data_IF_964064879869
#
_entry.id   IF_964064879869
#
_cell.length_a   1.000
_cell.length_b   1.000
_cell.length_c   1.000
_cell.angle_alpha   90.00
_cell.angle_beta   90.00
_cell.angle_gamma   90.00
#
_symmetry.space_group_name_H-M   'P 1'
#
loop_
_entity.id
_entity.type
_entity.pdbx_description
1 polymer ?
#
# COMPACT_ATOMS: atom_id res chain seq x y z
N UNK A 1 33.08 -28.34 37.91
CA UNK A 1 31.57 -28.20 38.80
C UNK A 1 30.57 -27.35 37.40
N UNK A 2 30.22 -28.18 36.78
CA UNK A 2 29.59 -27.50 35.40
C UNK A 2 28.29 -27.24 36.24
N UNK A 3 27.79 -25.66 35.66
CA UNK A 3 26.30 -25.97 35.76
C UNK A 3 25.86 -24.05 34.78
N UNK A 4 25.54 -24.10 33.91
CA UNK A 4 24.01 -23.74 32.81
C UNK A 4 24.11 -22.14 32.79
N UNK A 5 24.38 -21.97 31.49
CA UNK A 5 23.60 -20.78 31.11
C UNK A 5 22.63 -20.84 30.16
N UNK A 6 21.54 -22.14 30.71
CA UNK A 6 20.19 -22.29 30.07
C UNK A 6 19.04 -21.74 30.37
N UNK A 7 19.09 -20.58 31.78
CA UNK A 7 17.58 -19.93 32.54
C UNK A 7 17.60 -19.23 32.02
N UNK A 8 18.49 -18.51 31.22
CA UNK A 8 18.04 -16.80 31.07
C UNK A 8 17.25 -16.64 29.27
N UNK A 9 17.95 -17.89 28.48
CA UNK A 9 17.50 -17.82 27.65
C UNK A 9 16.01 -18.15 26.98
N UNK A 10 15.27 -18.90 27.98
CA UNK A 10 14.20 -19.46 28.02
C UNK A 10 12.80 -18.37 28.47
N UNK A 11 13.45 -17.45 29.46
CA UNK A 11 12.28 -16.20 29.72
C UNK A 11 12.34 -15.56 29.10
N UNK A 12 12.86 -14.71 28.39
CA UNK A 12 13.26 -14.50 26.66
C UNK A 12 12.38 -14.67 25.15
N UNK A 13 12.28 -16.29 25.54
CA UNK A 13 11.43 -16.90 24.41
C UNK A 13 10.07 -16.90 25.02
N UNK A 14 9.57 -16.95 26.20
CA UNK A 14 8.14 -17.12 26.65
C UNK A 14 7.51 -15.72 26.59
N UNK A 15 7.98 -14.72 26.58
CA UNK A 15 7.76 -12.94 26.92
C UNK A 15 7.55 -13.42 24.80
N UNK A 16 8.23 -13.49 24.22
CA UNK A 16 8.20 -12.94 22.85
C UNK A 16 6.83 -14.24 22.24
N UNK A 17 6.78 -15.20 22.63
CA UNK A 17 5.21 -16.15 22.39
C UNK A 17 4.09 -15.22 23.10
N UNK A 18 4.00 -14.86 24.41
CA UNK A 18 2.87 -13.89 24.78
C UNK A 18 2.44 -13.00 24.04
N UNK A 19 3.44 -11.97 23.52
CA UNK A 19 3.08 -10.84 22.64
C UNK A 19 2.65 -11.30 21.20
N UNK A 20 2.84 -12.39 20.67
CA UNK A 20 2.40 -12.92 19.62
C UNK A 20 1.07 -13.20 19.58
N UNK A 21 0.50 -14.40 21.01
CA UNK A 21 -0.72 -14.97 21.19
C UNK A 21 -1.68 -13.88 21.68
N UNK A 22 -1.63 -12.80 22.22
CA UNK A 22 -2.18 -11.38 22.08
C UNK A 22 -2.45 -10.76 20.93
N UNK A 23 -1.84 -10.95 19.91
CA UNK A 23 -2.49 -10.56 18.27
C UNK A 23 -2.89 -11.18 17.40
N UNK A 24 -3.41 -12.28 18.41
CA UNK A 24 -4.08 -13.56 17.34
C UNK A 24 -5.79 -13.75 17.96
N UNK A 25 -5.54 -13.85 19.48
CA UNK A 25 -6.92 -13.83 20.06
C UNK A 25 -7.67 -12.84 19.29
N UNK A 26 -7.66 -11.45 19.10
CA UNK A 26 -8.26 -10.50 19.08
C UNK A 26 -9.02 -10.99 17.55
N UNK A 27 -8.56 -11.52 16.83
CA UNK A 27 -9.21 -11.97 15.51
C UNK A 27 -10.62 -12.80 15.61
N UNK A 28 -10.84 -13.10 16.89
CA UNK A 28 -11.90 -14.18 16.80
C UNK A 28 -13.44 -13.88 17.44
N UNK A 29 -13.49 -12.62 17.66
CA UNK A 29 -15.01 -12.05 17.91
C UNK A 29 -15.07 -11.32 17.02
N UNK A 30 -15.58 -11.52 16.02
CA UNK A 30 -17.35 -11.16 15.43
C UNK A 30 -17.99 -12.33 14.73
N UNK A 31 -19.02 -13.05 14.80
CA UNK A 31 -19.40 -14.02 14.58
C UNK A 31 -20.63 -14.34 15.33
N UNK A 32 -21.77 -13.74 14.92
CA UNK A 32 -23.14 -13.44 14.95
C UNK A 32 -23.89 -14.65 15.62
N UNK A 33 -24.56 -14.51 17.04
CA UNK A 33 -25.76 -15.09 16.75
C UNK A 33 -26.64 -14.48 18.44
N UNK A 34 -28.06 -13.98 17.35
CA UNK A 34 -29.36 -14.01 18.13
C UNK A 34 -29.82 -14.41 19.86
N UNK A 35 -30.45 -13.42 20.55
CA UNK A 35 -32.14 -13.12 20.11
C UNK A 35 -32.55 -12.67 21.60
N UNK A 36 -33.68 -11.32 21.04
CA UNK A 36 -34.44 -10.87 21.81
C UNK A 36 -34.25 -9.50 22.84
N UNK A 37 -34.64 -8.17 23.32
CA UNK A 37 -36.42 -8.05 23.04
C UNK A 37 -36.50 -6.93 23.12
N UNK A 38 -37.51 -6.51 22.78
CA UNK A 38 -38.21 -5.16 22.52
C UNK A 38 -38.43 -4.13 23.75
N UNK A 39 -38.38 -2.78 23.86
CA UNK A 39 -39.64 -2.36 23.94
C UNK A 39 -39.81 -0.87 22.54
N UNK A 40 -41.02 -0.93 21.05
CA UNK A 40 -42.03 -0.18 21.31
C UNK A 40 -42.12 1.69 21.52
N UNK A 41 -42.10 2.81 20.62
CA UNK A 41 -43.66 2.53 19.80
C UNK A 41 -43.32 4.31 18.92
N UNK A 42 -43.48 4.09 18.17
CA UNK A 42 -44.14 5.09 17.28
C UNK A 42 -44.50 4.91 15.84
N UNK A 43 -45.53 4.29 15.13
CA UNK A 43 -45.74 4.40 13.71
C UNK A 43 -47.04 4.85 13.27
N UNK A 44 -47.19 6.02 12.83
CA UNK A 44 -48.99 6.06 12.79
C UNK A 44 -49.69 5.38 11.27
N UNK A 45 -50.44 4.84 12.19
CA UNK A 45 -51.84 4.23 11.44
C UNK A 45 -52.11 4.38 10.23
N UNK A 46 -52.70 3.36 9.10
CA UNK A 46 -53.28 3.28 8.09
C UNK A 46 -53.97 2.49 8.36
N UNK A 47 -55.54 2.54 7.72
CA UNK A 47 -56.50 2.12 7.72
C UNK A 47 -56.46 1.16 6.87
N UNK A 48 -57.34 0.05 7.23
CA UNK A 48 -57.74 -1.07 5.77
C UNK A 48 -58.97 -1.01 5.86
N UNK A 49 -59.35 -0.19 5.10
CA UNK A 49 -60.76 -0.22 4.06
C UNK A 49 -61.34 -1.74 3.85
N UNK A 50 -61.99 -2.87 4.23
CA UNK A 50 -62.55 -3.71 4.27
C UNK A 50 -63.56 -3.72 2.27
N UNK A 51 -63.10 -4.00 1.61
CA UNK A 51 -63.90 -4.45 0.42
C UNK A 51 -65.16 -4.72 0.78
N UNK A 52 -66.61 -4.88 1.08
CA UNK A 52 -67.88 -5.40 0.77
C UNK A 52 -68.05 -5.99 -0.49
N UNK A 53 -68.72 -6.98 -0.95
CA UNK A 53 -69.17 -7.72 -1.97
C UNK A 53 -70.32 -6.91 -3.04
N UNK A 54 -70.57 -5.81 -2.73
CA UNK A 54 -71.56 -5.16 -3.45
C UNK A 54 -71.03 -4.09 -4.56
N UNK A 55 -70.27 -4.37 -5.15
CA UNK A 55 -69.52 -3.71 -6.46
C UNK A 55 -69.52 -4.73 -7.75
N UNK A 56 -70.02 -5.46 -7.52
CA UNK A 56 -69.69 -6.50 -8.53
C UNK A 56 -70.75 -6.44 -9.94
N UNK A 57 -71.36 -5.28 -10.03
CA UNK A 57 -72.24 -5.34 -11.10
C UNK A 57 -72.79 -3.58 -11.94
N UNK A 58 -71.65 -3.89 -13.19
CA UNK A 58 -71.84 -3.24 -14.16
C UNK A 58 -70.60 -3.54 -15.53
N UNK A 59 -71.02 -4.92 -15.97
CA UNK A 59 -70.71 -5.26 -16.88
C UNK A 59 -71.42 -4.14 -18.06
N UNK A 60 -70.95 -3.29 -18.59
CA UNK A 60 -70.96 -2.38 -19.67
C UNK A 60 -69.51 -1.89 -20.34
N UNK A 61 -69.67 -2.56 -21.92
CA UNK A 61 -68.99 -1.90 -22.94
C UNK A 61 -67.22 -1.88 -22.60
N UNK A 62 -66.74 -3.14 -23.22
CA UNK A 62 -65.16 -3.05 -23.90
C UNK A 62 -65.05 -1.78 -24.55
N UNK A 63 -64.08 -1.27 -24.34
CA UNK A 63 -62.77 -0.39 -24.58
C UNK A 63 -61.72 -0.84 -24.06
N UNK A 64 -60.76 -1.75 -24.57
CA UNK A 64 -59.65 -2.43 -25.31
C UNK A 64 -59.21 -0.70 -25.23
N UNK A 65 -58.78 -0.14 -24.32
CA UNK A 65 -57.72 0.90 -23.91
C UNK A 65 -56.31 0.09 -23.74
N UNK A 66 -55.60 -0.04 -25.34
CA UNK A 66 -54.29 -0.26 -25.85
C UNK A 66 -53.57 0.53 -25.27
N UNK A 67 -53.01 0.63 -24.01
CA UNK A 67 -52.03 1.54 -23.61
C UNK A 67 -50.87 1.04 -24.28
N UNK A 68 -50.52 1.78 -25.97
CA UNK A 68 -49.46 2.23 -26.59
C UNK A 68 -48.39 3.08 -25.86
N UNK A 69 -47.61 1.93 -25.19
CA UNK A 69 -46.07 2.49 -24.93
C UNK A 69 -45.93 3.46 -25.89
N UNK A 70 -45.94 4.90 -25.74
CA UNK A 70 -45.56 5.67 -26.58
C UNK A 70 -43.79 5.29 -25.86
N UNK A 71 -43.51 5.12 -27.39
CA UNK A 71 -41.86 5.03 -27.26
C UNK A 71 -41.36 6.39 -27.72
N UNK A 72 -40.46 7.13 -26.67
CA UNK A 72 -39.77 8.43 -26.90
C UNK A 72 -38.20 7.84 -27.84
N UNK A 73 -37.52 8.39 -28.64
CA UNK A 73 -36.25 8.15 -28.76
C UNK A 73 -35.45 9.10 -28.43
N UNK A 74 -34.63 8.95 -27.17
CA UNK A 74 -33.27 9.64 -26.34
C UNK A 74 -32.18 9.15 -26.78
N UNK A 75 -31.21 10.40 -26.91
CA UNK A 75 -29.68 10.11 -26.69
C UNK A 75 -29.28 10.02 -25.94
N UNK A 76 -28.40 8.94 -25.69
CA UNK A 76 -27.84 8.75 -24.25
C UNK A 76 -26.38 8.49 -24.67
N UNK A 77 -25.73 9.16 -23.86
CA UNK A 77 -23.94 8.90 -24.72
C UNK A 77 -23.76 8.84 -26.24
N UNK A 78 -24.14 9.40 -26.90
CA UNK A 78 -24.62 9.16 -28.35
C UNK A 78 -24.95 7.95 -28.93
N UNK A 79 -25.85 7.41 -28.44
CA UNK A 79 -26.58 6.50 -29.26
C UNK A 79 -28.01 6.90 -28.88
N UNK A 80 -28.94 6.28 -29.86
CA UNK A 80 -30.39 6.30 -29.76
C UNK A 80 -31.11 5.45 -29.22
N UNK A 81 -31.98 5.58 -28.06
CA UNK A 81 -32.32 4.37 -27.56
C UNK A 81 -33.68 4.88 -27.64
N UNK A 82 -34.51 3.84 -27.69
CA UNK A 82 -36.33 4.03 -27.66
C UNK A 82 -36.54 3.32 -26.37
N UNK A 83 -37.37 4.40 -25.72
CA UNK A 83 -37.88 4.04 -24.31
C UNK A 83 -38.86 5.00 -23.69
N UNK A 84 -39.75 4.09 -22.75
CA UNK A 84 -40.88 4.78 -22.86
C UNK A 84 -40.85 5.39 -21.54
N UNK A 85 -41.82 6.88 -21.29
CA UNK A 85 -42.11 7.87 -20.68
C UNK A 85 -41.91 7.46 -18.76
N UNK A 86 -41.86 6.36 -18.65
CA UNK A 86 -42.20 5.85 -17.43
C UNK A 86 -40.32 5.74 -16.73
N UNK A 87 -39.78 4.92 -17.97
CA UNK A 87 -38.25 4.90 -17.81
C UNK A 87 -37.54 6.64 -18.19
N UNK A 88 -37.71 7.19 -18.75
CA UNK A 88 -37.42 8.76 -19.02
C UNK A 88 -37.19 9.13 -17.63
N UNK A 89 -39.01 9.24 -16.75
CA UNK A 89 -38.80 9.98 -15.65
C UNK A 89 -38.19 9.17 -14.39
N UNK A 90 -37.92 8.08 -14.53
CA UNK A 90 -37.16 7.05 -13.30
C UNK A 90 -35.58 7.32 -13.82
N UNK A 91 -35.40 7.63 -15.40
CA UNK A 91 -33.69 7.86 -15.62
C UNK A 91 -33.70 9.34 -15.11
N UNK A 92 -34.20 10.40 -15.36
CA UNK A 92 -34.01 11.67 -14.99
C UNK A 92 -34.19 11.32 -13.24
N UNK A 93 -34.91 11.07 -12.40
CA UNK A 93 -35.07 10.72 -11.43
C UNK A 93 -33.25 10.40 -10.79
N UNK A 94 -32.83 9.01 -11.29
CA UNK A 94 -31.48 8.40 -10.85
C UNK A 94 -30.20 9.51 -11.07
N UNK A 95 -30.46 10.03 -12.45
CA UNK A 95 -29.61 10.90 -12.75
C UNK A 95 -29.36 12.35 -11.94
N UNK A 96 -30.48 12.35 -11.34
CA UNK A 96 -30.66 14.07 -10.24
C UNK A 96 -29.93 13.16 -9.41
N UNK A 97 -30.27 11.78 -8.96
CA UNK A 97 -29.53 11.87 -7.14
C UNK A 97 -28.58 11.61 -7.44
N UNK A 98 -27.87 10.91 -8.59
CA UNK A 98 -26.54 10.48 -9.21
C UNK A 98 -25.62 11.75 -8.98
N UNK A 99 -25.76 12.95 -9.89
CA UNK A 99 -25.39 14.34 -9.65
C UNK A 99 -25.26 14.74 -8.16
N UNK A 100 -26.53 14.50 -7.86
CA UNK A 100 -26.25 15.26 -6.27
C UNK A 100 -25.27 14.53 -5.16
N UNK A 101 -25.62 13.31 -5.43
CA UNK A 101 -24.75 12.00 -4.87
C UNK A 101 -23.25 12.71 -4.69
N UNK A 102 -22.35 12.41 -6.11
CA UNK A 102 -21.33 12.93 -6.89
C UNK A 102 -21.31 14.64 -6.16
N UNK A 103 -21.73 15.47 -6.36
CA UNK A 103 -21.39 16.49 -6.03
C UNK A 103 -21.05 16.72 -4.27
N UNK A 104 -22.21 15.79 -3.42
CA UNK A 104 -22.05 15.46 -1.73
C UNK A 104 -20.53 14.98 -1.85
N UNK A 105 -20.43 14.11 -2.55
CA UNK A 105 -18.87 12.71 -2.27
C UNK A 105 -18.37 14.04 -3.01
N UNK A 106 -17.56 14.79 -3.86
CA UNK A 106 -16.90 15.63 -4.29
C UNK A 106 -16.60 16.62 -3.00
N UNK A 107 -17.85 17.57 -2.16
CA UNK A 107 -17.94 18.11 -1.56
C UNK A 107 -17.15 17.72 -0.14
N UNK A 108 -17.72 16.32 0.31
CA UNK A 108 -16.95 15.50 1.34
C UNK A 108 -16.12 15.80 1.26
N UNK A 109 -15.37 15.16 0.16
CA UNK A 109 -13.55 14.85 -0.06
C UNK A 109 -12.67 16.44 -0.13
N UNK A 110 -13.34 17.07 -0.50
CA UNK A 110 -13.01 18.62 -0.66
C UNK A 110 -12.44 19.31 1.14
N UNK A 111 -13.87 18.73 1.85
CA UNK A 111 -13.99 19.21 2.99
C UNK A 111 -13.10 18.53 4.02
N UNK A 112 -12.89 16.42 4.22
CA UNK A 112 -11.44 15.78 4.50
C UNK A 112 -10.09 16.01 4.34
N UNK A 113 -10.03 16.77 2.69
CA UNK A 113 -8.74 17.31 2.56
C UNK A 113 -8.75 18.57 3.20
N UNK A 114 -9.24 19.33 3.00
CA UNK A 114 -8.90 20.35 3.95
C UNK A 114 -8.77 20.86 5.52
N UNK A 115 -9.57 19.81 5.82
CA UNK A 115 -9.50 18.93 7.46
C UNK A 115 -7.94 18.71 7.72
N UNK A 116 -7.82 17.78 6.72
CA UNK A 116 -6.48 17.37 6.51
C UNK A 116 -5.34 18.65 6.88
N UNK A 117 -5.01 18.86 5.79
CA UNK A 117 -4.43 20.30 5.70
C UNK A 117 -4.33 21.36 6.91
N UNK A 118 -5.50 21.37 7.59
CA UNK A 118 -5.74 22.10 8.80
C UNK A 118 -4.68 21.27 9.91
N UNK A 119 -4.62 19.87 9.91
CA UNK A 119 -4.58 19.15 10.94
C UNK A 119 -3.04 19.23 10.46
N UNK A 120 -2.18 18.91 9.20
CA UNK A 120 -1.05 18.83 9.33
C UNK A 120 -0.29 20.10 9.73
N UNK A 121 -1.00 21.63 9.38
CA UNK A 121 -0.07 22.36 9.43
C UNK A 121 -0.30 23.28 11.12
N UNK A 122 -1.74 22.73 11.95
CA UNK A 122 -1.04 22.90 13.64
C UNK A 122 -0.29 21.65 13.60
N UNK A 123 0.12 20.36 13.07
CA UNK A 123 0.61 19.57 13.70
C UNK A 123 2.73 20.26 13.42
N UNK A 124 2.57 20.86 12.49
CA UNK A 124 3.65 21.84 11.77
C UNK A 124 4.34 22.61 12.89
N UNK A 125 3.15 23.39 13.21
CA UNK A 125 3.03 24.97 14.15
C UNK A 125 3.79 24.17 15.71
N UNK A 126 2.85 23.23 16.07
CA UNK A 126 3.25 22.26 17.19
C UNK A 126 4.75 22.22 17.29
N UNK A 127 4.92 21.24 16.47
CA UNK A 127 6.16 20.73 16.38
C UNK A 127 7.53 21.76 16.35
N UNK A 128 7.21 22.86 15.62
CA UNK A 128 8.16 24.46 15.77
C UNK A 128 8.01 25.13 17.31
N UNK A 129 7.28 25.03 17.74
CA UNK A 129 6.82 25.23 19.17
C UNK A 129 7.63 24.68 20.15
N UNK A 130 7.53 22.98 19.89
CA UNK A 130 8.35 22.30 20.60
C UNK A 130 9.61 22.33 20.51
N UNK A 131 10.41 22.81 19.31
CA UNK A 131 11.82 22.69 18.84
C UNK A 131 11.93 24.24 19.34
N UNK A 132 11.67 25.48 19.84
CA UNK A 132 11.60 26.52 20.27
C UNK A 132 11.68 26.45 21.50
N UNK A 133 10.64 25.61 22.62
CA UNK A 133 10.95 25.13 23.75
C UNK A 133 12.36 24.21 24.23
N UNK A 134 12.87 23.20 23.25
CA UNK A 134 13.48 22.45 23.72
C UNK A 134 15.12 23.60 23.10
N UNK A 135 14.89 24.38 22.25
CA UNK A 135 16.35 25.02 22.09
C UNK A 135 16.17 26.17 23.53
N UNK A 136 15.21 26.82 23.84
CA UNK A 136 14.79 27.52 24.78
C UNK A 136 15.90 26.80 26.04
N UNK A 137 14.66 25.25 26.53
CA UNK A 137 15.54 24.88 27.58
C UNK A 137 17.39 24.28 27.48
N UNK A 138 17.90 24.07 25.84
CA UNK A 138 19.11 23.95 26.09
C UNK A 138 19.86 24.75 26.30
N UNK A 139 19.24 26.35 26.12
CA UNK A 139 20.24 27.53 25.90
C UNK A 139 20.46 27.86 27.61
N UNK A 140 18.69 27.62 28.13
CA UNK A 140 19.23 28.36 30.04
C UNK A 140 20.16 26.93 30.23
N UNK A 141 19.88 25.85 29.75
CA UNK A 141 20.94 24.69 30.57
C UNK A 141 22.35 24.57 30.61
N UNK A 142 22.78 25.55 29.33
CA UNK A 142 24.34 25.82 28.62
C UNK A 142 24.97 27.05 29.45
N UNK A 143 23.54 28.28 29.81
CA UNK A 143 24.38 29.45 31.23
C UNK A 143 23.82 28.74 32.18
N UNK A 144 23.26 27.82 32.49
CA UNK A 144 23.45 27.55 34.32
C UNK A 144 25.11 26.89 34.01
N UNK A 145 25.89 27.21 34.91
CA UNK A 145 27.20 26.71 35.50
C UNK A 145 26.72 26.19 36.68
N UNK A 146 27.23 24.96 36.56
CA UNK A 146 27.13 23.96 38.25
C UNK A 146 27.25 24.55 38.57
N UNK A 147 26.66 24.85 40.01
CA UNK A 147 27.41 25.71 41.24
C UNK A 147 28.69 25.16 41.63
N UNK A 148 30.29 25.52 41.54
CA UNK A 148 31.20 25.19 42.33
C UNK A 148 31.19 25.62 43.54
N UNK A 149 30.77 24.36 44.67
CA UNK A 149 31.06 24.38 45.62
C UNK A 149 32.04 24.24 46.54
N UNK A 150 32.88 24.79 46.96
CA UNK A 150 34.31 25.18 47.96
C UNK A 150 33.56 24.59 49.12
N UNK A 151 33.75 23.35 49.70
CA UNK A 151 33.59 22.41 50.83
C UNK A 151 34.12 22.97 52.04
N UNK A 152 35.95 23.36 51.89
CA UNK A 152 36.54 24.29 52.16
C UNK A 152 35.78 25.66 53.12
N UNK A 153 35.67 26.05 51.99
CA UNK A 153 34.73 27.64 52.27
C UNK A 153 33.57 27.71 53.06
N UNK A 154 32.79 26.45 52.44
CA UNK A 154 31.41 25.93 53.32
C UNK A 154 31.35 25.87 55.29
N UNK A 155 32.68 25.33 55.34
CA UNK A 155 33.01 23.94 56.66
C UNK A 155 33.58 25.69 57.04
N UNK A 156 34.66 26.96 56.70
CA UNK A 156 35.10 27.81 57.46
C UNK A 156 33.58 28.95 57.56
N UNK A 157 32.73 28.80 57.14
CA UNK A 157 31.54 29.82 57.01
C UNK A 157 30.60 29.25 58.11
N UNK A 158 30.57 27.94 58.27
CA UNK A 158 29.88 27.36 59.36
C UNK A 158 29.89 27.52 60.41
N UNK A 159 31.49 27.73 60.75
CA UNK A 159 32.42 28.04 62.22
C UNK A 159 32.84 29.75 62.16
N UNK A 160 32.14 30.44 61.33
CA UNK A 160 32.50 31.67 61.65
C UNK A 160 30.96 32.42 61.55
N UNK A 161 29.92 31.96 60.98
CA UNK A 161 28.57 32.65 60.93
C UNK A 161 28.05 31.30 60.38
N UNK A 162 27.53 31.14 61.66
CA UNK A 162 26.24 29.34 61.27
C UNK A 162 24.85 30.41 60.08
N UNK A 163 24.51 31.48 60.81
CA UNK A 163 23.61 31.70 59.37
C UNK A 163 23.43 32.18 57.95
N UNK A 164 25.28 32.97 57.93
CA UNK A 164 25.37 32.86 56.67
C UNK A 164 25.64 31.57 55.76
N UNK A 165 26.02 30.30 56.61
CA UNK A 165 26.20 29.14 56.35
C UNK A 165 24.67 28.90 56.05
N UNK A 166 24.10 28.45 56.58
CA UNK A 166 22.53 28.36 55.88
C UNK A 166 21.66 29.26 54.74
N UNK A 167 22.12 30.49 54.62
CA UNK A 167 21.57 31.18 53.16
C UNK A 167 22.30 31.01 52.35
N UNK A 168 24.06 30.66 51.94
CA UNK A 168 24.35 30.22 51.18
C UNK A 168 23.81 28.71 50.74
N UNK A 169 24.05 27.39 51.92
CA UNK A 169 23.17 26.36 51.58
C UNK A 169 22.38 26.57 50.85
N UNK A 170 21.38 27.20 51.18
CA UNK A 170 20.00 27.55 50.54
C UNK A 170 20.05 27.90 49.04
N UNK A 171 20.96 28.88 49.22
CA UNK A 171 21.13 29.13 47.49
C UNK A 171 21.79 28.44 47.04
N UNK A 172 22.73 27.67 46.89
CA UNK A 172 23.54 25.83 46.65
C UNK A 172 22.29 25.44 46.17
N UNK A 173 21.32 24.90 47.65
CA UNK A 173 20.37 24.31 47.44
C UNK A 173 19.65 24.38 45.97
N UNK A 174 19.13 25.66 45.90
CA UNK A 174 17.80 26.51 45.16
C UNK A 174 18.66 26.62 43.72
N UNK A 175 19.59 26.44 43.52
CA UNK A 175 20.43 26.44 41.59
C UNK A 175 20.16 25.65 41.49
N UNK A 176 20.98 24.17 42.57
CA UNK A 176 20.99 22.68 42.11
C UNK A 176 19.40 22.36 41.87
N UNK A 177 18.57 22.67 42.53
CA UNK A 177 17.13 22.30 42.11
C UNK A 177 16.31 22.80 40.80
N UNK A 178 17.14 23.83 40.41
CA UNK A 178 16.71 24.50 39.14
C UNK A 178 17.49 23.95 37.88
N UNK A 179 18.48 23.43 38.16
CA UNK A 179 19.70 22.79 37.44
C UNK A 179 18.86 21.24 36.96
N UNK A 180 18.53 20.92 38.46
CA UNK A 180 17.92 19.68 38.32
C UNK A 180 16.56 19.79 37.30
N UNK A 181 15.76 20.36 37.97
CA UNK A 181 14.02 20.61 36.83
C UNK A 181 14.38 20.73 35.37
N UNK A 182 15.51 21.45 34.74
CA UNK A 182 15.76 21.39 33.43
C UNK A 182 16.42 20.27 32.70
N UNK A 183 17.33 19.93 33.44
CA UNK A 183 17.75 18.83 32.87
C UNK A 183 16.46 17.49 32.84
N UNK A 184 15.99 17.57 33.55
CA UNK A 184 15.09 16.63 33.63
C UNK A 184 13.86 16.47 32.51
N UNK A 185 13.44 18.09 32.20
CA UNK A 185 12.54 18.14 31.50
C UNK A 185 13.32 18.31 30.33
N UNK A 186 14.38 18.21 29.78
CA UNK A 186 15.19 18.03 28.63
C UNK A 186 15.32 16.41 28.33
N UNK A 187 15.37 15.86 29.20
CA UNK A 187 15.53 14.24 29.13
C UNK A 187 14.39 13.69 28.95
N UNK A 188 13.19 14.30 29.32
CA UNK A 188 11.83 13.98 29.16
C UNK A 188 11.61 14.08 27.54
N UNK A 189 11.74 15.73 27.46
CA UNK A 189 11.70 15.82 26.36
C UNK A 189 12.45 14.74 24.72
N UNK A 190 13.58 14.42 25.10
CA UNK A 190 14.34 13.56 24.02
C UNK A 190 13.71 12.64 24.44
N UNK A 191 13.32 11.63 25.35
CA UNK A 191 12.71 10.84 25.27
C UNK A 191 11.41 10.62 24.78
N UNK A 192 10.49 11.67 24.57
CA UNK A 192 9.11 11.98 23.82
C UNK A 192 9.53 12.04 22.22
N UNK A 193 10.63 12.67 21.96
CA UNK A 193 11.18 12.65 20.49
C UNK A 193 11.73 11.52 19.78
N UNK A 194 12.43 11.09 20.72
CA UNK A 194 12.87 9.35 20.77
C UNK A 194 11.81 8.37 20.42
N UNK A 195 10.99 8.85 21.23
CA UNK A 195 9.54 7.36 20.92
C UNK A 195 9.13 7.87 19.89
N UNK A 196 8.47 9.05 19.63
CA UNK A 196 7.71 10.00 17.94
C UNK A 196 8.55 9.56 17.05
N UNK A 197 10.18 9.15 16.95
CA UNK A 197 11.03 8.91 15.88
C UNK A 197 10.54 7.26 15.54
N UNK A 198 10.87 6.74 16.89
CA UNK A 198 10.42 5.51 16.60
C UNK A 198 9.51 4.46 16.39
N UNK A 199 8.12 5.43 16.54
CA UNK A 199 6.84 4.85 15.93
C UNK A 199 6.55 5.38 14.03
N UNK A 200 7.09 6.68 14.35
CA UNK A 200 7.24 6.80 13.09
C UNK A 200 8.03 6.04 11.83
N UNK A 201 9.18 5.39 12.43
CA UNK A 201 9.90 4.23 11.78
C UNK A 201 9.36 3.29 11.73
N UNK A 202 8.75 2.87 12.62
CA UNK A 202 7.70 1.44 12.69
C UNK A 202 6.39 1.86 11.44
N UNK A 203 5.95 2.95 11.41
CA UNK A 203 4.68 3.24 10.55
C UNK A 203 5.50 3.31 8.94
N UNK A 204 6.81 3.73 9.21
CA UNK A 204 7.54 3.21 7.59
C UNK A 204 7.65 1.81 7.34
N UNK A 205 8.08 1.37 8.07
CA UNK A 205 8.42 0.21 7.77
C UNK A 205 7.71 -0.83 7.32
N UNK A 206 6.29 -0.69 8.01
CA UNK A 206 4.64 -1.58 7.51
C UNK A 206 4.66 -1.43 5.97
N UNK A 207 4.49 0.55 6.07
CA UNK A 207 4.36 0.54 4.68
C UNK A 207 4.85 -0.02 3.64
N UNK A 208 6.37 0.15 4.04
CA UNK A 208 7.31 -0.65 2.89
C UNK A 208 7.21 -2.44 2.79
N UNK A 209 6.77 -2.81 3.54
CA UNK A 209 6.17 -4.24 4.28
C UNK A 209 5.15 -4.82 2.80
N UNK A 210 3.99 -3.76 3.07
CA UNK A 210 2.79 -3.61 2.39
C UNK A 210 3.00 -3.49 0.64
N UNK A 211 3.78 -2.26 0.53
CA UNK A 211 4.79 -2.23 -0.92
C UNK A 211 5.11 -3.05 -1.26
N UNK A 212 6.14 -4.36 -0.40
CA UNK A 212 6.88 -5.42 -0.83
C UNK A 212 5.53 -6.82 -1.35
N UNK A 213 4.68 -6.77 -0.56
CA UNK A 213 4.04 -7.58 -0.83
C UNK A 213 2.88 -7.41 -1.89
N UNK A 214 2.83 -6.18 -2.08
CA UNK A 214 1.89 -6.04 -3.21
C UNK A 214 2.51 -6.34 -4.82
N UNK A 215 4.14 -5.97 -4.44
CA UNK A 215 4.57 -5.91 -5.59
C UNK A 215 5.36 -7.47 -5.75
N UNK A 216 5.43 -7.93 -4.84
CA UNK A 216 6.26 -9.51 -4.86
C UNK A 216 5.08 -10.36 -3.75
N UNK A 217 4.27 -10.69 -4.07
CA UNK A 217 2.97 -11.58 -3.04
C UNK A 217 3.51 -12.77 -2.76
N UNK A 218 4.67 -13.05 -2.85
CA UNK A 218 5.64 -13.72 -2.31
C UNK A 218 6.35 -13.93 -0.65
N UNK A 219 6.29 -12.20 -0.64
CA UNK A 219 6.68 -11.88 0.83
C UNK A 219 5.41 -11.89 1.87
N UNK A 220 4.58 -12.36 1.22
CA UNK A 220 3.15 -11.66 1.84
C UNK A 220 2.92 -13.28 2.33
N UNK A 221 3.14 -14.63 2.06
CA UNK A 221 2.92 -15.25 2.48
C UNK A 221 3.63 -15.85 3.98
N UNK A 222 3.10 -16.23 4.82
CA UNK A 222 3.53 -16.09 6.29
C UNK A 222 4.31 -17.71 6.18
N UNK A 223 4.54 -18.78 5.33
CA UNK A 223 5.28 -20.06 5.28
C UNK A 223 6.35 -19.86 4.27
N UNK A 224 6.15 -18.78 3.16
CA UNK A 224 6.85 -19.04 1.78
C UNK A 224 7.66 -17.68 1.94
N UNK A 225 7.02 -16.67 2.46
CA UNK A 225 7.93 -15.33 2.62
C UNK A 225 9.06 -15.24 3.18
N UNK A 226 8.83 -16.09 4.51
CA UNK A 226 9.74 -16.18 6.08
C UNK A 226 10.93 -17.22 5.15
N UNK A 227 10.48 -18.17 4.43
CA UNK A 227 11.82 -18.90 3.66
C UNK A 227 12.43 -17.89 2.64
N UNK A 228 11.69 -17.00 1.84
CA UNK A 228 12.46 -16.35 0.31
C UNK A 228 13.26 -15.12 1.70
N UNK A 229 12.53 -14.87 2.61
CA UNK A 229 13.58 -13.56 3.25
C UNK A 229 14.83 -14.05 4.14
N UNK A 230 14.29 -15.64 4.74
CA UNK A 230 16.04 -16.14 4.99
C UNK A 230 17.25 -16.81 3.53
N UNK A 231 16.70 -17.52 2.85
CA UNK A 231 16.87 -17.61 1.55
C UNK A 231 18.31 -15.86 1.17
N UNK A 232 17.29 -14.89 0.79
CA UNK A 232 17.70 -13.61 0.56
C UNK A 232 19.10 -13.22 1.46
N UNK A 233 18.65 -13.32 2.67
CA UNK A 233 19.67 -12.89 3.65
C UNK A 233 20.66 -13.69 3.41
N UNK A 234 20.65 -14.76 3.45
CA UNK A 234 21.91 -16.06 3.20
C UNK A 234 22.46 -15.64 1.65
N UNK A 235 21.67 -15.57 0.88
CA UNK A 235 22.27 -14.76 -0.46
C UNK A 235 23.16 -13.61 -0.57
N UNK A 236 22.54 -12.15 -0.01
CA UNK A 236 22.86 -11.24 0.82
C UNK A 236 24.81 -11.30 1.18
N UNK A 237 24.45 -12.55 2.14
CA UNK A 237 25.71 -12.36 3.46
C UNK A 237 27.09 -13.44 2.57
N UNK A 238 26.11 -13.99 1.38
CA UNK A 238 27.42 -14.82 0.93
C UNK A 238 28.09 -14.11 -0.47
N UNK A 239 27.51 -12.77 -0.42
CA UNK A 239 27.85 -11.65 -1.59
C UNK A 239 28.75 -10.83 -0.44
N UNK A 240 29.12 -10.60 0.68
CA UNK A 240 29.63 -10.15 1.31
C UNK A 240 28.99 -9.03 2.34
N UNK A 241 27.13 -9.15 2.13
CA UNK A 241 26.92 -7.72 3.03
C UNK A 241 27.32 -7.58 4.73
N UNK A 242 27.39 -7.10 5.38
CA UNK A 242 27.58 -7.16 6.53
C UNK A 242 26.11 -7.23 7.41
N UNK A 243 26.06 -7.79 8.55
CA UNK A 243 24.79 -7.87 9.84
C UNK A 243 24.01 -6.40 9.65
N UNK A 244 24.88 -5.11 9.65
CA UNK A 244 24.74 -3.96 10.35
C UNK A 244 23.64 -3.65 8.53
N UNK A 245 24.06 -3.81 7.36
CA UNK A 245 23.57 -3.53 6.06
C UNK A 245 21.73 -3.99 5.67
N UNK A 246 22.28 -5.65 6.59
CA UNK A 246 21.06 -6.30 5.94
C UNK A 246 20.09 -5.52 7.01
N UNK A 247 20.44 -5.57 8.12
CA UNK A 247 19.69 -4.68 9.26
C UNK A 247 18.67 -3.54 8.96
N UNK A 248 19.56 -2.26 8.17
CA UNK A 248 19.42 -1.18 7.34
C UNK A 248 18.62 -1.45 6.06
N UNK A 249 18.57 -2.97 5.69
CA UNK A 249 17.87 -3.07 4.49
C UNK A 249 16.16 -2.88 4.47
N UNK A 250 15.67 -2.04 4.39
CA UNK A 250 14.48 -1.70 5.08
C UNK A 250 13.26 -0.80 3.85
N UNK A 251 14.19 -0.58 2.73
CA UNK A 251 13.06 -0.27 1.53
C UNK A 251 13.39 -1.03 0.53
N UNK A 252 11.21 -1.36 0.01
CA UNK A 252 11.09 -2.40 -0.50
C UNK A 252 11.86 -2.77 -1.77
N UNK A 253 12.32 -1.21 -2.44
CA UNK A 253 12.88 -1.24 -3.63
C UNK A 253 14.19 -1.84 -3.51
N UNK A 254 15.03 -2.25 -2.65
CA UNK A 254 16.14 -2.49 -2.90
C UNK A 254 16.07 -4.30 -2.50
N UNK A 255 15.32 -4.67 -1.29
CA UNK A 255 14.83 -6.31 -1.20
C UNK A 255 14.38 -6.54 -2.76
N UNK A 256 13.17 -5.66 -3.67
CA UNK A 256 13.29 -6.60 -4.92
C UNK A 256 14.17 -6.75 -5.63
N UNK A 257 15.20 -5.91 -5.79
CA UNK A 257 16.43 -5.44 -6.60
C UNK A 257 17.19 -7.22 -6.13
N UNK A 258 17.42 -7.44 -5.03
CA UNK A 258 18.11 -8.26 -4.26
C UNK A 258 17.82 -9.80 -4.46
N UNK A 259 16.01 -9.74 -4.56
CA UNK A 259 14.96 -10.61 -4.76
C UNK A 259 15.38 -11.63 -6.34
N UNK A 260 15.69 -10.32 -7.25
CA UNK A 260 15.99 -10.81 -8.72
C UNK A 260 16.92 -10.89 -9.10
N UNK A 261 18.25 -10.29 -8.16
CA UNK A 261 18.80 -10.84 -8.32
C UNK A 261 19.63 -12.71 -7.99
N UNK A 262 19.03 -12.71 -6.57
CA UNK A 262 19.15 -14.71 -6.10
C UNK A 262 18.57 -14.71 -7.56
N UNK A 263 17.40 -14.59 -7.96
CA UNK A 263 16.68 -15.96 -8.71
C UNK A 263 17.54 -15.78 -10.07
N UNK A 264 17.92 -14.77 -10.67
CA UNK A 264 18.92 -14.81 -11.70
C UNK A 264 19.81 -15.52 -11.15
N UNK A 265 21.26 -15.92 -10.15
CA UNK A 265 21.90 -16.79 -9.87
C UNK A 265 21.61 -18.06 -9.50
N UNK A 266 20.48 -18.09 -9.05
CA UNK A 266 19.76 -19.62 -8.98
C UNK A 266 19.45 -19.93 -10.16
N UNK A 267 19.32 -19.30 -11.50
CA UNK A 267 18.78 -20.16 -12.62
C UNK A 267 20.02 -19.75 -13.11
N UNK A 268 21.03 -19.27 -12.93
CA UNK A 268 22.31 -19.24 -13.63
C UNK A 268 23.46 -20.46 -12.83
N UNK A 269 22.94 -20.66 -12.11
CA UNK A 269 23.93 -22.10 -11.07
C UNK A 269 22.97 -23.35 -10.79
N UNK A 270 21.72 -23.28 -11.86
CA UNK A 270 20.64 -24.50 -11.64
C UNK A 270 21.30 -25.10 -12.65
N UNK A 271 21.83 -25.95 -12.52
CA UNK A 271 22.87 -27.10 -13.67
C UNK A 271 21.16 -27.73 -14.08
N UNK A 272 21.02 -27.13 -15.67
CA UNK A 272 19.90 -28.04 -16.54
C UNK A 272 20.29 -29.30 -17.34
N UNK A 273 21.46 -29.49 -16.79
CA UNK A 273 21.66 -30.89 -17.09
C UNK A 273 21.00 -31.96 -17.13
N UNK A 274 19.94 -32.29 -17.32
CA UNK A 274 19.17 -33.98 -17.58
C UNK A 274 17.41 -33.46 -17.58
N UNK A 275 16.97 -31.95 -17.55
CA UNK A 275 15.88 -31.64 -17.55
C UNK A 275 15.82 -31.14 -19.60
N UNK A 276 15.98 -32.61 -20.42
CA UNK A 276 15.28 -32.14 -21.11
C UNK A 276 14.08 -31.60 -21.25
N UNK A 277 13.85 -30.40 -22.57
CA UNK A 277 12.95 -30.27 -22.56
C UNK A 277 11.79 -31.04 -23.40
N UNK A 278 10.49 -31.43 -22.01
CA UNK A 278 9.85 -32.52 -22.35
C UNK A 278 9.09 -31.88 -23.54
N UNK A 279 9.62 -32.42 -25.11
CA UNK A 279 9.11 -32.21 -26.20
C UNK A 279 7.72 -32.96 -26.06
N UNK A 280 6.58 -31.90 -26.00
CA UNK A 280 4.98 -32.23 -26.14
C UNK A 280 5.05 -32.59 -27.23
N UNK A 281 4.32 -33.81 -26.91
CA UNK A 281 4.11 -34.75 -28.53
C UNK A 281 3.09 -33.89 -29.24
N UNK A 282 4.19 -33.93 -29.98
CA UNK A 282 3.81 -32.86 -31.33
C UNK A 282 2.45 -33.48 -31.73
N UNK A 283 1.10 -33.00 -31.37
CA UNK A 283 0.04 -33.06 -31.55
C UNK A 283 -0.24 -33.61 -33.03
N UNK A 284 -0.73 -34.84 -33.69
CA UNK A 284 -0.76 -35.56 -34.70
C UNK A 284 -1.31 -34.74 -35.59
N UNK A 285 -0.59 -33.61 -36.23
CA UNK A 285 -1.43 -32.94 -37.49
C UNK A 285 -1.82 -34.45 -37.83
N UNK A 286 -3.12 -33.66 -38.08
CA UNK A 286 -4.08 -34.85 -39.20
C UNK A 286 -4.10 -34.80 -40.84
N UNK A 287 -2.57 -34.62 -41.05
CA UNK A 287 -2.19 -34.53 -42.23
C UNK A 287 -0.98 -35.80 -42.59
N UNK A 288 -1.87 -36.85 -42.60
CA UNK A 288 -0.95 -38.09 -43.16
C UNK A 288 -0.25 -37.97 -44.18
N UNK A 289 1.10 -37.83 -43.95
CA UNK A 289 2.01 -37.43 -45.12
C UNK A 289 2.69 -39.01 -45.34
N UNK A 290 1.92 -39.44 -46.46
CA UNK A 290 2.79 -40.13 -46.85
C UNK A 290 3.75 -39.61 -47.71
N UNK A 291 5.21 -40.55 -47.53
CA UNK A 291 6.12 -40.41 -48.37
C UNK A 291 5.93 -40.83 -49.79
N UNK A 292 5.90 -39.58 -50.61
CA UNK A 292 5.45 -39.48 -52.17
C UNK A 292 6.97 -39.32 -52.91
N UNK A 293 7.15 -40.48 -53.49
CA UNK A 293 8.79 -40.90 -54.11
C UNK A 293 8.83 -39.40 -55.09
N UNK A 294 10.03 -38.91 -55.09
CA UNK A 294 9.79 -37.61 -56.08
C UNK A 294 9.54 -37.49 -57.70
N UNK A 295 9.45 -38.57 -58.55
CA UNK A 295 9.35 -38.94 -59.55
C UNK A 295 7.69 -38.54 -60.00
N UNK A 296 7.17 -38.24 -59.09
CA UNK A 296 5.41 -37.45 -59.80
C UNK A 296 5.17 -36.38 -58.95
N UNK A 297 5.74 -35.44 -59.32
CA UNK A 297 5.84 -33.79 -59.58
C UNK A 297 4.84 -33.59 -60.35
N UNK A 298 3.59 -33.48 -60.26
CA UNK A 298 2.44 -32.84 -61.02
C UNK A 298 3.13 -31.54 -61.69
N UNK A 299 2.94 -30.93 -63.30
CA UNK A 299 3.35 -30.11 -63.92
C UNK A 299 3.27 -28.73 -63.68
N UNK A 300 2.10 -28.29 -62.63
CA UNK A 300 1.91 -26.98 -61.80
C UNK A 300 3.14 -26.94 -60.83
N UNK A 301 3.25 -27.78 -59.88
CA UNK A 301 4.54 -27.34 -59.23
C UNK A 301 5.75 -26.87 -59.77
N UNK A 302 5.83 -27.82 -61.05
CA UNK A 302 7.21 -26.85 -61.84
C UNK A 302 6.78 -25.56 -62.40
N UNK A 303 5.85 -25.42 -62.47
CA UNK A 303 5.09 -23.69 -62.85
C UNK A 303 5.07 -22.84 -62.15
N UNK A 304 4.83 -23.00 -60.76
CA UNK A 304 4.67 -22.58 -59.53
C UNK A 304 6.13 -21.92 -59.30
N UNK A 305 7.27 -23.09 -59.46
CA UNK A 305 8.53 -22.64 -58.98
C UNK A 305 9.25 -21.95 -60.23
N UNK A 306 8.91 -21.99 -61.20
CA UNK A 306 9.21 -20.79 -62.42
C UNK A 306 9.05 -19.35 -62.13
N UNK A 307 7.61 -19.29 -61.51
CA UNK A 307 7.10 -18.04 -61.37
C UNK A 307 7.80 -17.55 -60.23
N UNK A 308 8.25 -18.41 -59.39
CA UNK A 308 9.35 -17.80 -57.79
C UNK A 308 10.16 -17.67 -58.54
N UNK A 309 11.10 -17.72 -59.77
CA UNK A 309 12.61 -17.72 -60.00
C UNK A 309 12.69 -16.10 -60.79
N UNK A 310 11.18 -16.03 -61.49
CA UNK A 310 10.94 -14.29 -62.25
C UNK A 310 10.48 -13.34 -61.23
N UNK A 311 10.28 -13.39 -59.76
CA UNK A 311 9.88 -12.12 -59.22
C UNK A 311 11.14 -12.12 -58.66
N UNK A 312 12.10 -12.19 -58.44
CA UNK A 312 13.36 -11.92 -57.86
C UNK A 312 14.05 -10.55 -58.21
N UNK A 313 14.20 -10.24 -59.39
CA UNK A 313 14.43 -9.57 -60.06
C UNK A 313 14.14 -7.97 -59.40
N UNK A 314 13.61 -7.56 -58.59
CA UNK A 314 13.57 -6.47 -57.62
C UNK A 314 14.64 -5.67 -57.44
N UNK A 315 15.57 -6.56 -56.99
CA UNK A 315 17.06 -5.97 -56.59
C UNK A 315 17.92 -5.77 -57.30
N UNK A 316 18.22 -4.90 -58.57
CA UNK A 316 19.37 -4.69 -58.95
C UNK A 316 19.96 -3.31 -58.52
N UNK A 317 21.10 -3.25 -58.69
CA UNK A 317 21.48 -1.90 -58.66
C UNK A 317 20.93 -0.67 -59.25
N UNK A 318 21.02 -0.74 -60.31
CA UNK A 318 20.22 0.27 -61.50
C UNK A 318 19.09 1.21 -61.05
N UNK A 319 17.98 0.28 -60.30
CA UNK A 319 16.62 0.39 -59.27
C UNK A 319 17.41 1.23 -57.72
N UNK A 320 18.24 1.16 -57.17
CA UNK A 320 18.94 1.46 -56.25
C UNK A 320 19.77 2.88 -56.84
N UNK A 321 20.68 3.04 -57.57
CA UNK A 321 20.71 4.12 -58.30
C UNK A 321 20.08 5.20 -58.56
N UNK A 322 18.91 4.66 -59.34
CA UNK A 322 18.10 5.59 -59.98
C UNK A 322 17.62 6.39 -58.77
N UNK A 323 17.14 5.50 -57.68
CA UNK A 323 16.33 5.91 -56.07
C UNK A 323 17.14 7.56 -55.52
N UNK A 324 18.62 6.93 -55.90
CA UNK A 324 19.60 7.89 -55.07
C UNK A 324 19.97 9.05 -56.18
N UNK A 325 19.99 9.34 -57.32
CA UNK A 325 19.60 10.01 -58.27
C UNK A 325 18.52 11.40 -57.78
N UNK A 326 17.50 10.55 -57.72
CA UNK A 326 16.23 11.31 -57.30
C UNK A 326 16.14 11.77 -56.08
N UNK A 327 16.65 11.43 -54.78
CA UNK A 327 16.90 11.93 -53.77
C UNK A 327 17.80 12.77 -53.92
N UNK A 328 18.77 13.27 -54.25
CA UNK A 328 19.84 14.50 -54.60
C UNK A 328 19.24 15.31 -55.78
N UNK A 329 18.28 14.97 -56.48
CA UNK A 329 17.61 16.26 -57.36
C UNK A 329 16.45 16.45 -56.12
N UNK A 330 15.70 15.73 -55.24
CA UNK A 330 14.66 16.67 -54.32
C UNK A 330 15.53 17.91 -53.56
N UNK A 331 16.98 17.77 -53.26
CA UNK A 331 17.31 18.67 -52.44
C UNK A 331 18.04 19.41 -52.62
N UNK A 332 18.02 20.06 -54.12
CA UNK A 332 18.65 21.40 -54.24
C UNK A 332 17.49 22.32 -55.01
#
# INVERSE_FOLDING_TARGET
MADTPAKESALNQFQAEEALVNLLDNSKATGNEEQKSSPKEETKSDDPQELTPDDLDLVSEETTTSQDEKLYEVKVNGKMHKVTLEELTKGYSKDSDYRQKSARLSEDRKSVEEERLKIMDQMNVANQEREKYVQRLNELSSQMVEPKVDEAELDRIYNEDPAEYVRRQAQISKQRDAQSKIKTELESEKRKNEEVYQQKLQNVLVKEQELLAEKAPIFGDPVKGEKTRRDLTNFLKNKGFGDQELNALTDHRTVLMAYDAMRMDQLRTAKLEGKKVRKVPKVASTSRSQNVDESEMRPMDKALNQQRKFSNRGNNQATKDAMKAWLEASNK
#
